data_IF_366050435550
#
_entry.id   IF_366050435550
#
_cell.length_a   1.000
_cell.length_b   1.000
_cell.length_c   1.000
_cell.angle_alpha   90.00
_cell.angle_beta   90.00
_cell.angle_gamma   90.00
#
_symmetry.space_group_name_H-M   'P 1'
#
loop_
_entity.id
_entity.type
_entity.pdbx_description
1 polymer ?
#
# COMPACT_ATOMS: atom_id res chain seq x y z
N UNK A 1 -30.82 -38.02 20.53
CA UNK A 1 -29.68 -38.74 20.70
C UNK A 1 -29.29 -36.91 20.35
N UNK A 2 -27.90 -36.43 20.67
CA UNK A 2 -27.54 -35.08 20.90
C UNK A 2 -26.25 -35.34 19.85
N UNK A 3 -26.34 -34.72 19.10
CA UNK A 3 -25.03 -33.67 18.57
C UNK A 3 -25.04 -32.79 17.40
N UNK A 4 -25.34 -32.08 17.65
CA UNK A 4 -24.67 -30.47 17.95
C UNK A 4 -24.26 -30.07 16.43
N UNK A 5 -24.85 -29.62 15.94
CA UNK A 5 -24.65 -28.15 14.78
C UNK A 5 -23.57 -27.08 15.48
N UNK A 6 -22.50 -27.15 15.53
CA UNK A 6 -21.76 -25.76 15.82
C UNK A 6 -22.00 -25.20 14.67
N UNK A 7 -22.15 -24.02 14.97
CA UNK A 7 -22.05 -22.91 13.79
C UNK A 7 -20.79 -22.46 13.88
N UNK A 8 -19.81 -23.33 13.16
CA UNK A 8 -18.45 -21.94 12.81
C UNK A 8 -19.19 -21.02 12.33
N UNK A 9 -19.24 -20.05 12.23
CA UNK A 9 -19.35 -18.85 11.76
C UNK A 9 -18.03 -18.41 11.64
N UNK A 10 -17.37 -18.76 9.99
CA UNK A 10 -16.26 -18.04 9.74
C UNK A 10 -16.81 -16.68 9.81
N UNK A 11 -15.82 -15.51 10.43
CA UNK A 11 -15.64 -14.22 10.41
C UNK A 11 -15.82 -14.18 8.59
N UNK A 12 -16.85 -13.85 8.05
CA UNK A 12 -17.23 -13.93 6.71
C UNK A 12 -16.92 -12.71 6.34
N UNK A 13 -16.00 -11.65 6.73
CA UNK A 13 -15.51 -10.24 5.75
C UNK A 13 -15.34 -10.41 4.33
N UNK A 14 -16.50 -10.28 3.22
CA UNK A 14 -15.77 -10.12 2.30
C UNK A 14 -14.72 -10.00 1.66
N UNK A 15 -13.85 -10.46 0.59
CA UNK A 15 -12.98 -10.05 0.21
C UNK A 15 -12.99 -8.18 -0.26
N UNK A 16 -13.99 -8.35 -1.26
CA UNK A 16 -14.53 -6.65 -2.03
C UNK A 16 -14.37 -5.86 -1.03
N UNK A 17 -15.13 -5.80 0.15
CA UNK A 17 -14.75 -4.49 0.94
C UNK A 17 -13.06 -4.15 1.94
N UNK A 18 -12.77 -5.15 1.85
CA UNK A 18 -11.16 -5.23 2.56
C UNK A 18 -10.46 -4.79 1.31
N UNK A 19 -10.53 -5.65 0.26
CA UNK A 19 -9.65 -4.78 -1.28
C UNK A 19 -10.15 -3.33 -1.14
N UNK A 20 -11.70 -2.75 -1.28
CA UNK A 20 -11.59 -0.98 -1.36
C UNK A 20 -11.18 -1.01 -0.23
N UNK A 21 -11.01 -0.76 0.99
CA UNK A 21 -10.61 -0.46 2.21
C UNK A 21 -9.17 -0.28 1.83
N UNK A 22 -8.45 -1.12 1.55
CA UNK A 22 -7.10 -1.06 1.05
C UNK A 22 -7.08 -0.02 0.07
N UNK A 23 -7.62 -0.27 -1.00
CA UNK A 23 -7.56 0.91 -2.15
C UNK A 23 -8.29 2.65 -1.93
N UNK A 24 -8.59 2.48 -1.41
CA UNK A 24 -9.15 4.00 -0.56
C UNK A 24 -8.00 4.43 0.37
N UNK A 25 -7.22 3.70 1.27
CA UNK A 25 -5.79 4.08 1.68
C UNK A 25 -4.70 4.20 0.81
N UNK A 26 -4.38 3.50 -0.23
CA UNK A 26 -3.39 3.88 -1.68
C UNK A 26 -4.17 4.71 -2.19
N UNK A 27 -4.98 5.23 -2.10
CA UNK A 27 -5.45 6.67 -3.05
C UNK A 27 -5.45 7.76 -1.74
N UNK A 28 -4.97 7.40 -0.76
CA UNK A 28 -4.85 8.37 0.74
C UNK A 28 -3.25 9.19 0.71
N UNK A 29 -2.97 7.64 0.42
CA UNK A 29 -1.69 7.45 0.77
C UNK A 29 -1.14 8.58 -0.49
N UNK A 30 -1.14 8.34 -1.95
CA UNK A 30 -1.19 8.82 -3.21
C UNK A 30 -0.98 10.52 -3.56
N UNK A 31 -2.30 10.61 -2.93
CA UNK A 31 -3.10 11.89 -2.75
C UNK A 31 -1.37 12.79 -1.61
N UNK A 32 -1.35 12.47 -0.16
CA UNK A 32 -0.25 13.18 0.41
C UNK A 32 1.31 12.61 -0.22
N UNK A 33 1.89 11.93 -1.21
CA UNK A 33 2.61 12.21 -1.83
C UNK A 33 3.21 12.72 -2.72
N UNK A 34 1.35 13.32 -3.33
CA UNK A 34 1.46 13.93 -4.65
C UNK A 34 1.52 15.45 -4.17
N UNK A 35 0.95 15.71 -3.03
CA UNK A 35 1.03 16.91 -2.32
C UNK A 35 2.23 17.31 -1.66
N UNK A 36 2.50 16.40 -1.38
CA UNK A 36 4.17 16.61 -0.79
C UNK A 36 5.31 17.10 -1.74
N UNK A 37 4.82 16.43 -2.95
CA UNK A 37 5.57 16.10 -4.44
C UNK A 37 5.41 18.07 -4.80
N UNK A 38 4.43 18.63 -4.52
CA UNK A 38 4.14 19.27 -5.36
C UNK A 38 4.56 20.93 -4.51
N UNK A 39 4.79 20.81 -2.94
CA UNK A 39 5.16 21.42 -2.27
C UNK A 39 7.01 21.81 -2.27
N UNK A 40 7.25 20.63 -2.70
CA UNK A 40 8.76 20.55 -2.60
C UNK A 40 8.79 20.92 -4.36
N UNK A 41 8.37 21.36 -5.19
CA UNK A 41 8.41 21.96 -6.25
C UNK A 41 8.60 22.94 -6.43
N UNK A 42 7.00 23.59 -6.28
CA UNK A 42 6.26 25.00 -6.23
C UNK A 42 7.05 26.25 -5.69
N UNK A 43 8.17 25.81 -4.73
CA UNK A 43 9.03 27.50 -4.21
C UNK A 43 8.36 27.87 -3.06
N UNK A 44 7.08 27.25 -2.88
CA UNK A 44 6.85 27.73 -1.11
C UNK A 44 7.32 27.17 0.35
N UNK A 45 7.48 27.79 1.37
CA UNK A 45 7.45 26.78 2.75
C UNK A 45 7.34 25.55 2.52
N UNK A 46 7.78 24.90 2.70
CA UNK A 46 7.75 23.23 3.35
C UNK A 46 7.60 23.19 4.76
N UNK A 47 6.60 22.22 4.77
CA UNK A 47 6.08 21.89 6.38
C UNK A 47 6.00 21.04 6.70
N UNK A 48 7.50 20.49 6.93
CA UNK A 48 8.00 18.98 7.31
C UNK A 48 6.83 17.99 8.17
N UNK A 49 6.42 18.57 9.32
CA UNK A 49 6.09 17.88 10.09
C UNK A 49 4.38 17.67 9.75
N UNK A 50 4.15 18.55 9.17
CA UNK A 50 2.38 18.90 8.42
C UNK A 50 2.25 17.07 7.40
N UNK A 51 3.42 16.82 6.90
CA UNK A 51 3.86 15.38 6.19
C UNK A 51 4.31 14.29 6.81
N UNK A 52 4.83 14.83 8.42
CA UNK A 52 5.23 13.46 9.23
C UNK A 52 4.12 13.29 9.87
N UNK A 53 3.47 14.25 10.20
CA UNK A 53 2.18 13.66 11.12
C UNK A 53 0.80 12.77 10.04
N UNK A 54 0.99 13.23 9.04
CA UNK A 54 0.23 12.70 8.29
C UNK A 54 0.78 10.86 8.05
N UNK A 55 1.75 10.71 7.63
CA UNK A 55 2.31 9.67 7.69
C UNK A 55 2.20 8.51 8.42
N UNK A 56 2.17 9.38 9.47
CA UNK A 56 2.66 8.72 11.00
C UNK A 56 0.91 8.19 11.14
N UNK A 57 -0.12 8.67 11.17
CA UNK A 57 -1.59 8.25 11.30
C UNK A 57 -1.77 7.49 10.43
N UNK A 58 -1.52 7.61 8.76
CA UNK A 58 -1.66 6.73 7.52
C UNK A 58 -1.23 5.18 8.25
N UNK A 59 0.25 4.91 8.57
CA UNK A 59 0.80 4.01 8.10
C UNK A 59 0.24 2.76 9.25
N UNK A 60 -0.32 2.95 10.49
CA UNK A 60 -0.83 1.94 11.06
C UNK A 60 -2.50 1.27 10.37
N UNK A 61 -2.99 2.06 10.02
CA UNK A 61 -4.22 2.31 8.88
C UNK A 61 -3.51 1.01 7.85
N UNK A 62 -2.68 1.47 7.09
CA UNK A 62 -2.45 0.45 5.96
C UNK A 62 -1.66 -0.72 6.66
N UNK A 63 -1.50 -0.75 7.49
CA UNK A 63 -0.53 -2.34 7.86
C UNK A 63 -2.07 -3.24 8.61
N UNK A 64 -2.89 -2.28 9.32
CA UNK A 64 -4.42 -3.24 9.67
C UNK A 64 -5.12 -3.54 8.57
N UNK A 65 -4.77 -3.08 7.13
CA UNK A 65 -5.64 -3.19 5.92
C UNK A 65 -4.79 -4.42 5.53
N UNK A 66 -3.22 -4.42 5.22
CA UNK A 66 -2.23 -5.31 5.19
C UNK A 66 -2.83 -6.93 5.28
N UNK A 67 -2.83 -6.71 6.95
CA UNK A 67 -2.98 -7.80 7.94
C UNK A 67 -4.35 -8.01 7.83
N UNK A 68 -5.24 -7.53 7.53
CA UNK A 68 -6.44 -8.26 6.94
C UNK A 68 -6.72 -8.70 5.24
N UNK A 69 -5.81 -8.11 4.57
CA UNK A 69 -5.24 -8.97 3.54
C UNK A 69 -5.02 -10.58 3.67
N UNK A 70 -3.63 -10.75 4.41
CA UNK A 70 -2.85 -11.51 4.49
C UNK A 70 -4.26 -12.39 5.34
N UNK A 71 -4.64 -11.90 6.40
CA UNK A 71 -5.74 -13.15 6.60
C UNK A 71 -6.60 -13.62 5.90
N UNK A 72 -7.47 -12.88 5.55
CA UNK A 72 -8.08 -13.25 4.10
C UNK A 72 -7.33 -14.66 2.96
N UNK A 73 -6.28 -13.96 2.84
CA UNK A 73 -5.74 -15.04 1.79
C UNK A 73 -5.03 -16.38 2.41
N UNK A 74 -5.07 -16.39 3.79
CA UNK A 74 -5.25 -17.61 4.24
C UNK A 74 -6.03 -18.65 4.05
N UNK A 75 -7.28 -18.04 4.30
CA UNK A 75 -8.33 -18.50 4.92
C UNK A 75 -8.87 -18.81 3.05
N UNK A 76 -8.53 -18.35 2.18
CA UNK A 76 -8.73 -18.83 0.61
C UNK A 76 -7.82 -20.05 1.04
N UNK A 77 -6.21 -20.15 0.92
CA UNK A 77 -5.64 -21.18 0.83
C UNK A 77 -6.25 -22.17 1.43
N UNK A 78 -6.85 -22.31 2.87
CA UNK A 78 -7.04 -23.34 3.25
C UNK A 78 -8.86 -23.70 3.08
N UNK A 79 -9.16 -23.19 1.84
CA UNK A 79 -10.25 -23.51 1.41
C UNK A 79 -11.76 -23.07 2.36
N UNK A 80 -11.38 -22.23 3.27
CA UNK A 80 -12.60 -21.74 4.32
C UNK A 80 -13.31 -20.73 3.41
N UNK A 81 -12.73 -20.02 2.16
CA UNK A 81 -13.32 -19.32 1.77
C UNK A 81 -13.65 -18.92 0.39
N UNK A 82 -14.62 -19.10 -0.74
CA UNK A 82 -14.61 -18.67 -1.70
C UNK A 82 -15.18 -17.47 -1.93
N UNK A 83 -14.30 -16.47 -2.60
CA UNK A 83 -14.95 -14.97 -3.32
C UNK A 83 -15.83 -15.35 -4.02
N UNK A 84 -17.52 -14.66 -3.45
CA UNK A 84 -18.74 -14.48 -4.22
C UNK A 84 -18.24 -13.62 -5.61
N UNK A 85 -17.06 -12.89 -5.88
CA UNK A 85 -17.18 -11.69 -6.63
C UNK A 85 -16.43 -11.76 -7.64
N UNK A 86 -16.72 -11.28 -9.05
CA UNK A 86 -16.34 -11.55 -10.11
C UNK A 86 -14.83 -11.65 -10.14
N UNK A 87 -14.30 -12.47 -11.07
CA UNK A 87 -12.44 -12.56 -10.63
C UNK A 87 -12.15 -10.98 -11.71
N UNK A 88 -13.09 -10.64 -12.81
CA UNK A 88 -12.22 -9.03 -13.23
C UNK A 88 -12.69 -8.24 -12.57
N UNK A 89 -13.75 -8.03 -11.47
CA UNK A 89 -13.58 -7.00 -10.68
C UNK A 89 -12.53 -7.30 -9.72
N UNK A 90 -11.84 -8.17 -9.26
CA UNK A 90 -11.10 -8.62 -7.95
C UNK A 90 -9.56 -8.21 -8.76
N UNK A 91 -9.39 -8.49 -10.24
CA UNK A 91 -8.27 -8.03 -10.89
C UNK A 91 -8.06 -6.71 -10.94
N UNK A 92 -9.21 -5.66 -11.89
CA UNK A 92 -9.30 -4.70 -11.44
C UNK A 92 -8.57 -3.87 -10.39
N UNK A 93 -9.10 -3.84 -9.42
CA UNK A 93 -9.24 -3.58 -8.34
C UNK A 93 -7.66 -3.41 -8.09
N UNK A 94 -7.37 -4.84 -7.73
CA UNK A 94 -5.71 -5.51 -7.82
C UNK A 94 -4.63 -4.58 -8.65
N UNK A 95 -4.90 -4.34 -9.96
CA UNK A 95 -4.31 -3.61 -11.20
C UNK A 95 -4.40 -2.53 -10.37
N UNK A 96 -5.30 -1.68 -10.17
CA UNK A 96 -5.50 -0.31 -9.72
C UNK A 96 -4.59 0.22 -8.53
N UNK A 97 -4.41 -0.99 -7.19
CA UNK A 97 -3.28 -0.66 -6.44
C UNK A 97 -2.18 -0.98 -6.42
N UNK A 98 -1.91 -1.56 -7.61
CA UNK A 98 -0.60 -2.22 -7.91
C UNK A 98 -0.05 -0.84 -8.65
N UNK A 99 -1.07 0.04 -9.34
CA UNK A 99 -0.25 1.04 -10.26
C UNK A 99 -0.21 2.28 -9.29
N UNK A 100 -0.57 2.46 -8.16
CA UNK A 100 -0.63 3.42 -6.92
C UNK A 100 0.31 3.37 -6.19
N UNK A 101 0.83 2.10 -5.97
CA UNK A 101 1.81 1.54 -5.27
C UNK A 101 3.14 2.00 -6.12
N UNK A 102 3.24 1.53 -7.34
CA UNK A 102 4.49 2.02 -8.55
C UNK A 102 4.50 3.66 -7.89
N UNK A 103 3.76 4.29 -8.57
CA UNK A 103 3.64 5.95 -8.34
C UNK A 103 4.00 6.09 -6.96
N UNK A 104 3.55 5.91 -6.16
CA UNK A 104 3.70 6.11 -4.47
C UNK A 104 5.53 5.99 -4.34
N UNK A 105 6.43 4.99 -4.78
CA UNK A 105 7.60 4.34 -4.66
C UNK A 105 8.15 5.40 -5.04
N UNK A 106 7.73 5.66 -6.22
CA UNK A 106 8.40 6.51 -7.50
C UNK A 106 8.06 8.38 -6.56
N UNK A 107 7.29 8.63 -6.31
CA UNK A 107 7.32 9.96 -5.91
C UNK A 107 8.64 10.27 -4.34
N UNK A 108 8.22 8.83 -3.43
CA UNK A 108 8.93 8.96 -2.56
C UNK A 108 10.41 9.32 -3.30
N UNK A 109 10.94 8.57 -3.77
CA UNK A 109 12.05 8.83 -4.64
C UNK A 109 12.57 10.39 -4.76
N UNK A 110 11.14 10.76 -5.69
CA UNK A 110 11.60 12.19 -6.18
C UNK A 110 11.59 13.13 -5.36
N UNK A 111 10.73 13.26 -4.04
CA UNK A 111 10.58 13.91 -3.09
C UNK A 111 11.85 13.82 -1.96
N UNK A 112 12.52 12.17 -1.39
CA UNK A 112 13.74 12.70 -0.96
C UNK A 112 14.70 13.31 -1.72
N UNK A 113 15.05 13.22 -3.14
CA UNK A 113 15.92 13.74 -3.96
C UNK A 113 15.40 15.17 -3.47
N UNK A 114 14.43 15.76 -3.75
CA UNK A 114 13.94 17.07 -3.95
C UNK A 114 14.02 17.87 -1.63
N UNK A 115 14.20 17.23 -1.02
CA UNK A 115 14.33 17.41 0.06
C UNK A 115 15.96 17.46 0.59
N UNK A 116 16.83 16.55 -0.15
CA UNK A 116 18.46 16.58 -0.29
C UNK A 116 18.89 17.49 -0.52
N UNK A 117 18.05 17.89 -1.76
CA UNK A 117 18.24 19.50 -2.63
C UNK A 117 18.00 20.85 -2.00
N UNK A 118 17.48 20.65 -1.16
CA UNK A 118 16.98 21.62 -0.18
C UNK A 118 17.46 21.58 1.37
N UNK A 119 18.51 20.60 1.38
CA UNK A 119 19.18 20.69 2.68
C UNK A 119 18.44 20.36 3.68
N UNK A 120 17.21 19.55 3.90
CA UNK A 120 16.42 19.16 4.70
C UNK A 120 16.73 17.60 5.16
N UNK A 121 17.32 17.13 4.72
CA UNK A 121 17.88 15.60 4.89
C UNK A 121 19.00 15.49 4.73
N UNK A 122 19.92 14.73 5.99
CA UNK A 122 21.47 14.31 5.69
C UNK A 122 21.20 13.38 4.98
N UNK A 123 22.18 13.38 3.71
CA UNK A 123 22.97 12.69 2.61
C UNK A 123 23.06 11.30 3.09
N UNK A 124 23.35 10.50 4.50
CA UNK A 124 23.55 9.43 5.26
C UNK A 124 21.82 8.74 5.21
N UNK A 125 20.75 9.40 5.31
CA UNK A 125 19.64 9.22 5.09
C UNK A 125 18.84 8.40 3.87
N UNK A 126 19.72 8.72 2.89
CA UNK A 126 19.76 7.80 1.39
C UNK A 126 19.70 6.34 1.30
N UNK A 127 18.65 5.89 0.53
CA UNK A 127 18.45 4.53 0.05
C UNK A 127 19.99 4.11 -0.47
N UNK A 128 20.50 2.83 -0.38
CA UNK A 128 21.93 2.70 -0.59
C UNK A 128 21.28 2.56 -2.31
N UNK A 129 22.19 2.88 -3.18
CA UNK A 129 22.61 2.93 -4.97
C UNK A 129 21.93 2.15 -5.65
N UNK A 130 21.69 1.20 -4.95
CA UNK A 130 21.63 -0.35 -5.68
C UNK A 130 19.97 -0.37 -5.37
N UNK A 131 19.16 0.35 -4.20
CA UNK A 131 17.30 0.76 -4.57
C UNK A 131 17.47 1.99 -5.62
N UNK A 132 17.92 2.52 -5.51
CA UNK A 132 17.58 3.43 -6.63
C UNK A 132 17.88 3.30 -8.29
N UNK A 133 18.00 1.82 -8.31
CA UNK A 133 18.12 1.76 -9.76
C UNK A 133 16.31 1.26 -10.57
N UNK A 134 16.72 1.89 -11.72
CA UNK A 134 15.45 2.09 -12.69
C UNK A 134 14.40 0.77 -12.30
N UNK A 135 14.94 -0.49 -12.27
CA UNK A 135 14.37 -1.34 -12.59
C UNK A 135 14.05 -2.50 -11.37
N UNK A 136 14.51 -2.01 -10.02
CA UNK A 136 14.64 -2.48 -8.82
C UNK A 136 13.60 -2.98 -8.41
N UNK A 137 12.58 -2.13 -8.19
CA UNK A 137 10.89 -2.39 -7.62
C UNK A 137 9.87 -3.11 -9.02
N UNK A 138 10.64 -2.94 -10.32
CA UNK A 138 9.50 -3.98 -11.20
C UNK A 138 10.58 -5.22 -10.91
N UNK A 139 11.96 -5.58 -11.06
CA UNK A 139 12.25 -6.77 -10.49
C UNK A 139 11.77 -7.76 -9.47
N UNK A 140 11.63 -6.91 -8.32
CA UNK A 140 10.68 -7.27 -7.27
C UNK A 140 9.65 -7.73 -7.37
N UNK A 141 8.64 -6.74 -7.63
CA UNK A 141 7.01 -7.68 -8.03
C UNK A 141 7.13 -8.81 -9.05
N UNK A 142 8.15 -8.69 -10.22
CA UNK A 142 8.68 -9.96 -10.72
C UNK A 142 8.77 -11.21 -9.81
N UNK A 143 9.81 -10.74 -8.80
CA UNK A 143 10.20 -12.05 -8.06
C UNK A 143 8.98 -12.72 -7.18
N UNK A 144 7.92 -11.84 -6.78
CA UNK A 144 6.97 -11.97 -6.11
C UNK A 144 5.80 -12.37 -6.60
N UNK A 145 5.52 -12.21 -7.96
CA UNK A 145 4.26 -12.51 -8.77
C UNK A 145 4.68 -14.04 -9.00
N UNK A 146 3.39 -14.91 -8.26
CA UNK A 146 3.63 -16.39 -8.80
C UNK A 146 3.10 -16.28 -10.48
N UNK A 147 4.03 -17.41 -11.11
CA UNK A 147 3.95 -17.75 -12.36
C UNK A 147 2.50 -18.36 -12.45
#
# INVERSE_FOLDING_TARGET
>A
MKTARLPVEPDQTPLLPVLQQYRALCEETLDLYLREHQALHQGGEYQPFQFYRHRKDLLPRLEAALTELRRWRGLHRSGATRPRVPSTELRRITDQVQTMLMRILQLDRENQQALLRRGLLPARHLPPAAAQQPHFVADLYRRHSPA
#
